data_IF_582011052088
#
_entry.id   IF_582011052088
#
_cell.length_a   1.000
_cell.length_b   1.000
_cell.length_c   1.000
_cell.angle_alpha   90.00
_cell.angle_beta   90.00
_cell.angle_gamma   90.00
#
_symmetry.space_group_name_H-M   'P 1'
#
loop_
_entity.id
_entity.type
_entity.pdbx_description
1 polymer ?
#
# COMPACT_ATOMS: atom_id res chain seq x y z
N UNK A 1 6.48 -22.94 -27.78
CA UNK A 1 6.10 -21.67 -28.58
C UNK A 1 5.80 -20.75 -27.50
N UNK A 2 5.93 -19.47 -28.07
CA UNK A 2 5.68 -18.19 -26.87
C UNK A 2 4.23 -18.26 -26.61
N UNK A 3 3.62 -18.13 -25.15
CA UNK A 3 1.91 -18.19 -25.17
C UNK A 3 2.05 -16.58 -25.22
N UNK A 4 0.99 -16.27 -26.00
CA UNK A 4 0.46 -14.69 -26.73
C UNK A 4 -0.63 -14.58 -25.67
N UNK A 5 -1.07 -13.50 -24.82
CA UNK A 5 -2.68 -13.54 -23.90
C UNK A 5 -3.30 -13.30 -25.04
N UNK A 6 -3.92 -12.91 -25.01
CA UNK A 6 -5.13 -11.98 -26.07
C UNK A 6 -5.01 -11.94 -27.80
N UNK A 7 -3.77 -12.71 -28.39
CA UNK A 7 -3.35 -12.41 -28.93
C UNK A 7 -2.06 -11.34 -29.38
N UNK A 8 -2.10 -10.64 -28.60
CA UNK A 8 -1.52 -9.03 -27.82
C UNK A 8 0.28 -9.27 -26.91
N UNK A 9 -0.24 -10.25 -25.95
CA UNK A 9 0.85 -9.67 -24.95
C UNK A 9 1.31 -11.13 -24.85
N UNK A 10 2.91 -11.34 -25.40
CA UNK A 10 4.16 -12.07 -24.88
C UNK A 10 4.05 -12.50 -23.72
N UNK A 11 3.93 -13.65 -22.92
CA UNK A 11 4.00 -14.13 -21.67
C UNK A 11 5.81 -14.14 -21.38
N UNK A 12 6.17 -13.20 -20.58
CA UNK A 12 7.76 -13.94 -20.16
C UNK A 12 7.74 -14.13 -18.97
N UNK A 13 8.41 -13.56 -17.76
CA UNK A 13 9.44 -14.02 -16.69
C UNK A 13 7.95 -13.95 -15.50
N UNK A 14 8.10 -14.42 -14.38
CA UNK A 14 7.50 -14.56 -13.50
C UNK A 14 7.79 -13.07 -12.28
N UNK A 15 7.15 -12.24 -12.48
CA UNK A 15 7.26 -11.31 -11.35
C UNK A 15 7.17 -11.78 -9.93
N UNK A 16 6.08 -12.40 -9.84
CA UNK A 16 5.82 -12.93 -8.02
C UNK A 16 4.59 -13.79 -8.46
N UNK A 17 3.85 -13.88 -6.89
CA UNK A 17 2.85 -14.90 -6.78
C UNK A 17 1.86 -14.48 -5.23
N UNK A 18 0.64 -14.14 -5.39
CA UNK A 18 0.11 -13.68 -4.42
C UNK A 18 -1.19 -14.41 -3.84
N UNK A 19 -2.01 -14.12 -2.90
CA UNK A 19 -3.47 -14.70 -2.16
C UNK A 19 -4.10 -15.23 -3.83
N UNK A 20 -4.14 -14.24 -4.57
CA UNK A 20 -4.92 -13.43 -5.64
C UNK A 20 -4.30 -14.41 -6.98
N UNK A 21 -3.35 -15.68 -7.25
CA UNK A 21 -2.80 -15.83 -7.99
C UNK A 21 -1.33 -15.29 -8.70
N UNK A 22 -0.91 -15.46 -9.54
CA UNK A 22 0.53 -15.58 -10.39
C UNK A 22 0.45 -13.97 -10.81
N UNK A 23 1.80 -13.49 -10.69
CA UNK A 23 1.89 -12.17 -11.50
C UNK A 23 2.99 -12.40 -13.06
N UNK A 24 3.03 -11.84 -13.83
CA UNK A 24 4.15 -11.77 -15.12
C UNK A 24 4.44 -10.67 -15.25
N UNK A 25 5.75 -10.64 -15.89
CA UNK A 25 6.11 -9.36 -16.96
C UNK A 25 5.42 -10.00 -18.49
N UNK A 26 4.87 -9.06 -18.46
CA UNK A 26 4.29 -9.23 -20.66
C UNK A 26 5.06 -8.29 -21.32
N UNK A 27 5.39 -8.54 -22.34
CA UNK A 27 5.08 -7.82 -23.77
C UNK A 27 4.21 -7.50 -24.66
N UNK A 28 3.49 -6.34 -25.29
CA UNK A 28 2.81 -5.71 -26.17
C UNK A 28 3.64 -6.40 -27.22
N UNK A 29 3.20 -7.31 -28.29
CA UNK A 29 4.04 -7.43 -29.20
C UNK A 29 3.81 -6.66 -30.49
N UNK A 30 3.17 -5.86 -30.73
CA UNK A 30 2.60 -4.48 -31.52
C UNK A 30 3.37 -3.65 -31.39
N UNK A 31 3.68 -2.76 -30.08
CA UNK A 31 3.70 -1.90 -29.36
C UNK A 31 5.42 -1.66 -28.83
N UNK A 32 6.14 -3.27 -28.29
CA UNK A 32 7.03 -3.27 -27.46
C UNK A 32 6.66 -2.54 -25.75
N UNK A 33 5.36 -2.34 -25.42
CA UNK A 33 5.00 -2.11 -24.22
C UNK A 33 5.11 -3.06 -23.48
N UNK A 34 6.16 -3.10 -22.09
CA UNK A 34 5.81 -3.69 -21.18
C UNK A 34 5.09 -3.61 -20.33
N UNK A 35 3.88 -4.59 -19.95
CA UNK A 35 2.68 -4.42 -19.16
C UNK A 35 3.11 -6.10 -18.03
N UNK A 36 1.88 -5.60 -17.00
CA UNK A 36 1.79 -6.53 -15.73
C UNK A 36 1.13 -7.32 -16.31
N UNK A 37 0.92 -8.81 -16.13
CA UNK A 37 -0.39 -9.71 -15.95
C UNK A 37 -0.06 -10.26 -15.18
N UNK A 38 -1.44 -10.30 -14.68
CA UNK A 38 -2.20 -11.44 -13.32
C UNK A 38 -3.01 -12.32 -13.97
N UNK A 39 -2.73 -13.73 -13.34
CA UNK A 39 -2.98 -15.15 -13.95
C UNK A 39 -3.71 -15.12 -12.50
N UNK A 40 -5.53 -15.68 -12.27
CA UNK A 40 -6.15 -16.51 -11.59
C UNK A 40 -6.77 -17.70 -12.14
N UNK A 41 -6.28 -18.76 -11.32
CA UNK A 41 -6.85 -19.71 -11.89
C UNK A 41 -8.54 -19.82 -11.84
N UNK A 42 -9.41 -20.43 -12.75
CA UNK A 42 -10.68 -20.27 -12.48
C UNK A 42 -11.32 -21.67 -11.87
N UNK A 43 -10.33 -22.26 -11.29
CA UNK A 43 -10.59 -23.02 -10.11
C UNK A 43 -10.45 -22.88 -8.83
N UNK A 44 -10.04 -21.42 -8.71
CA UNK A 44 -9.79 -20.70 -7.35
C UNK A 44 -11.55 -20.92 -6.47
N UNK A 45 -11.43 -20.80 -5.22
CA UNK A 45 -12.39 -21.36 -4.29
C UNK A 45 -13.40 -19.74 -3.75
N UNK A 46 -12.60 -18.82 -4.12
CA UNK A 46 -12.86 -17.18 -4.44
C UNK A 46 -12.16 -16.14 -5.23
N UNK A 47 -13.00 -16.34 -6.51
CA UNK A 47 -12.26 -15.66 -7.47
C UNK A 47 -12.20 -14.14 -7.20
N UNK A 48 -11.92 -13.21 -7.55
CA UNK A 48 -11.76 -12.25 -7.62
C UNK A 48 -10.85 -11.08 -9.06
N UNK A 49 -10.26 -11.84 -9.73
CA UNK A 49 -9.77 -11.16 -10.95
C UNK A 49 -10.90 -10.08 -11.77
N UNK A 50 -11.64 -10.89 -12.00
CA UNK A 50 -12.93 -10.51 -12.38
C UNK A 50 -13.48 -8.79 -12.35
N UNK A 51 -13.64 -9.07 -10.84
CA UNK A 51 -14.07 -8.20 -10.36
C UNK A 51 -13.46 -6.82 -10.17
N UNK A 52 -12.00 -7.14 -9.93
CA UNK A 52 -10.89 -6.37 -9.93
C UNK A 52 -10.51 -5.58 -11.19
N UNK A 53 -10.83 -6.24 -12.41
CA UNK A 53 -10.97 -5.43 -13.58
C UNK A 53 -11.81 -4.47 -13.93
N UNK A 54 -13.21 -5.15 -13.62
CA UNK A 54 -14.24 -3.72 -13.49
C UNK A 54 -14.22 -2.20 -12.47
N UNK A 55 -13.52 -3.11 -10.82
CA UNK A 55 -12.64 -1.86 -10.21
C UNK A 55 -11.57 -1.32 -10.80
N UNK A 56 -10.70 -1.54 -11.98
CA UNK A 56 -9.74 -0.73 -12.58
C UNK A 56 -10.71 -0.28 -13.66
N UNK A 57 -11.41 -0.93 -14.54
CA UNK A 57 -12.08 0.16 -15.51
C UNK A 57 -13.12 1.10 -15.30
N UNK A 58 -13.56 1.19 -13.50
CA UNK A 58 -14.29 2.03 -13.01
C UNK A 58 -13.64 3.48 -12.10
N UNK A 59 -12.58 2.84 -12.20
CA UNK A 59 -11.18 3.86 -11.88
C UNK A 59 -10.34 4.61 -12.62
N UNK A 60 -9.91 3.62 -13.46
CA UNK A 60 -9.25 4.50 -14.85
C UNK A 60 -9.39 6.10 -15.12
N UNK A 61 -8.50 6.38 -15.31
CA UNK A 61 -7.88 7.69 -15.49
C UNK A 61 -7.88 9.09 -14.60
N UNK A 62 -7.81 8.05 -13.11
CA UNK A 62 -7.43 8.79 -12.19
C UNK A 62 -6.01 8.75 -11.65
N UNK A 63 -5.25 10.02 -10.95
CA UNK A 63 -4.41 9.48 -11.00
C UNK A 63 -3.30 9.04 -9.81
N UNK A 64 -2.84 7.67 -10.87
CA UNK A 64 -1.72 6.93 -9.60
C UNK A 64 -3.13 5.65 -9.68
N UNK A 65 -3.99 5.56 -10.53
CA UNK A 65 -4.61 3.79 -11.18
C UNK A 65 -4.44 3.78 -12.46
N UNK A 66 -3.44 2.42 -12.29
CA UNK A 66 -3.00 1.70 -13.61
C UNK A 66 -4.11 1.75 -14.49
N UNK A 67 -3.76 1.40 -15.79
CA UNK A 67 -4.83 1.25 -16.80
C UNK A 67 -4.90 -0.10 -17.35
N UNK A 68 -6.28 -0.48 -17.53
CA UNK A 68 -6.35 -2.04 -17.76
C UNK A 68 -6.25 -2.26 -19.16
N UNK A 69 -5.51 -3.08 -19.59
CA UNK A 69 -4.71 -2.87 -20.75
C UNK A 69 -6.09 -4.22 -21.53
N UNK A 70 -6.22 -4.81 -21.09
CA UNK A 70 -6.99 -6.30 -21.77
C UNK A 70 -7.55 -7.06 -20.39
N UNK A 71 -8.81 -7.84 -20.34
CA UNK A 71 -9.17 -8.49 -19.56
C UNK A 71 -10.01 -10.29 -20.37
N UNK A 72 -9.42 -11.11 -19.90
CA UNK A 72 -10.56 -12.12 -20.58
C UNK A 72 -10.09 -13.76 -19.88
N UNK A 73 -10.42 -14.57 -20.29
CA UNK A 73 -10.25 -16.18 -19.59
C UNK A 73 -9.62 -16.83 -20.86
N UNK A 74 -8.51 -17.22 -20.39
CA UNK A 74 -7.49 -18.48 -21.36
C UNK A 74 -7.18 -19.60 -20.16
N UNK A 75 -7.75 -20.46 -21.34
CA UNK A 75 -8.15 -21.86 -20.91
C UNK A 75 -8.54 -21.93 -19.34
N UNK A 76 -7.53 -22.30 -18.66
CA UNK A 76 -7.63 -22.46 -16.74
C UNK A 76 -7.75 -21.43 -16.17
N UNK A 77 -7.80 -19.65 -16.46
CA UNK A 77 -7.01 -18.76 -15.85
C UNK A 77 -8.03 -17.86 -16.54
N UNK A 78 -8.50 -16.89 -14.97
CA UNK A 78 -8.91 -15.28 -15.44
C UNK A 78 -7.64 -15.07 -15.71
N UNK A 79 -7.50 -13.96 -16.83
CA UNK A 79 -6.26 -12.80 -17.21
C UNK A 79 -6.22 -11.53 -16.93
N UNK A 80 -5.88 -10.63 -16.59
CA UNK A 80 -5.44 -9.26 -16.47
C UNK A 80 -4.57 -8.70 -16.68
N UNK A 81 -4.65 -7.73 -17.70
CA UNK A 81 -3.16 -7.19 -18.20
C UNK A 81 -3.37 -5.53 -18.04
N UNK A 82 -2.32 -5.10 -17.11
CA UNK A 82 -2.00 -3.51 -16.77
C UNK A 82 -0.91 -2.89 -16.98
N UNK A 83 -1.08 -1.86 -16.83
CA UNK A 83 0.18 -0.93 -16.84
C UNK A 83 1.38 -1.55 -16.06
N UNK A 84 2.47 -1.78 -16.32
CA UNK A 84 3.86 -2.03 -15.58
C UNK A 84 4.05 -1.03 -14.48
N UNK A 85 4.53 -1.50 -12.91
CA UNK A 85 4.57 -0.44 -12.33
C UNK A 85 6.23 -0.88 -11.43
N UNK A 86 6.75 0.30 -10.67
CA UNK A 86 7.71 0.26 -9.55
C UNK A 86 7.61 -0.62 -8.97
N UNK A 87 8.49 -0.67 -8.03
CA UNK A 87 8.71 -1.76 -6.58
C UNK A 87 7.69 -0.93 -5.81
N UNK A 88 6.64 -1.78 -4.56
CA UNK A 88 6.23 -1.40 -3.53
C UNK A 88 6.40 -0.41 -2.51
N UNK A 89 5.81 0.46 -2.11
CA UNK A 89 6.47 0.72 -0.17
C UNK A 89 6.77 -0.11 0.18
N UNK A 90 6.95 -1.43 0.29
CA UNK A 90 7.12 -2.26 1.01
C UNK A 90 8.74 -2.52 0.79
N UNK A 91 9.03 -2.72 -0.66
CA UNK A 91 10.23 -3.13 -0.85
C UNK A 91 11.19 -1.96 -0.58
N UNK A 92 10.54 -0.30 -0.98
CA UNK A 92 11.37 0.83 -0.64
C UNK A 92 11.47 0.85 0.97
N UNK A 93 10.42 0.59 1.87
CA UNK A 93 10.93 0.50 3.22
C UNK A 93 11.81 -0.24 3.76
N UNK A 94 11.54 -1.80 3.04
CA UNK A 94 13.12 -2.92 2.86
C UNK A 94 14.28 -2.16 2.52
N UNK A 95 14.52 -1.63 1.44
CA UNK A 95 15.58 -0.99 0.68
C UNK A 95 16.60 0.09 1.82
N UNK A 96 15.38 1.18 2.29
CA UNK A 96 15.96 1.78 3.72
C UNK A 96 16.04 1.33 5.05
N UNK A 97 16.82 -0.11 5.25
CA UNK A 97 16.72 -0.65 6.23
C UNK A 97 15.29 -0.46 7.47
N UNK A 98 14.25 -0.54 7.11
CA UNK A 98 12.78 -0.58 7.52
C UNK A 98 12.73 0.63 8.56
N UNK A 99 13.22 1.42 8.05
CA UNK A 99 12.75 3.17 8.64
C UNK A 99 12.91 4.52 7.51
N UNK A 100 11.59 4.82 7.20
CA UNK A 100 11.94 6.48 6.71
C UNK A 100 12.21 7.52 7.17
N UNK A 101 12.18 8.58 6.90
CA UNK A 101 12.45 9.72 6.97
C UNK A 101 10.96 10.72 7.46
N UNK A 102 11.05 11.82 8.19
CA UNK A 102 10.08 12.29 8.54
C UNK A 102 9.95 13.13 7.23
N UNK A 103 10.22 13.94 6.30
CA UNK A 103 10.19 13.91 4.80
C UNK A 103 9.37 13.32 3.98
N UNK A 104 10.43 11.86 3.62
CA UNK A 104 9.58 10.61 3.07
C UNK A 104 8.42 10.64 3.18
N UNK A 105 7.86 10.08 5.04
CA UNK A 105 6.85 10.36 5.24
C UNK A 105 5.80 11.21 4.81
N UNK A 106 6.45 12.31 5.43
CA UNK A 106 5.01 13.88 4.91
C UNK A 106 5.09 13.50 2.96
N UNK A 107 5.86 13.79 2.36
CA UNK A 107 5.67 13.47 0.81
C UNK A 107 4.91 12.04 0.49
N UNK A 108 4.91 10.95 1.36
CA UNK A 108 4.55 9.62 0.99
C UNK A 108 2.58 10.84 1.29
N UNK A 109 2.54 10.93 2.45
CA UNK A 109 1.06 11.04 3.14
C UNK A 109 0.02 11.89 2.40
N UNK A 110 0.46 12.77 1.57
CA UNK A 110 0.12 13.83 0.45
C UNK A 110 -0.69 12.83 -0.55
N UNK A 111 0.07 12.24 -1.00
CA UNK A 111 0.15 11.53 -2.37
C UNK A 111 -1.50 10.02 -1.81
N UNK A 112 -0.74 9.50 -0.88
CA UNK A 112 -1.70 8.58 -0.19
C UNK A 112 -3.22 8.68 0.08
N UNK A 113 -2.98 9.57 0.57
CA UNK A 113 -4.35 10.49 1.05
C UNK A 113 -4.97 10.92 0.11
N UNK A 114 -4.58 11.42 -1.51
CA UNK A 114 -4.86 11.43 -2.53
C UNK A 114 -5.46 10.44 -3.52
N UNK A 115 -4.52 9.27 -2.77
CA UNK A 115 -5.53 8.24 -3.53
C UNK A 115 -6.81 7.56 -3.07
N UNK A 116 -7.09 7.49 -1.70
CA UNK A 116 -7.50 7.10 -0.40
C UNK A 116 -9.25 7.82 -1.09
N UNK A 117 -8.91 9.09 -1.10
CA UNK A 117 -10.07 10.36 -1.48
C UNK A 117 -10.15 9.88 -3.14
N UNK A 118 -9.53 9.74 -3.66
CA UNK A 118 -9.83 9.58 -5.48
C UNK A 118 -10.97 7.94 -5.44
N UNK A 119 -10.47 7.06 -5.07
CA UNK A 119 -10.99 5.65 -4.66
C UNK A 119 -12.72 6.17 -3.99
N UNK A 120 -12.51 6.73 -2.91
CA UNK A 120 -14.07 6.95 -1.59
C UNK A 120 -14.85 7.63 -2.72
N UNK A 121 -14.13 9.19 -3.96
CA UNK A 121 -15.00 10.06 -4.54
C UNK A 121 -15.70 9.00 -5.70
N UNK A 122 -15.13 8.16 -6.05
CA UNK A 122 -15.82 6.87 -7.38
C UNK A 122 -16.80 5.90 -6.49
N UNK A 123 -17.01 6.83 -5.16
CA UNK A 123 -17.86 5.30 -4.45
C UNK A 123 -17.45 4.04 -3.73
N UNK A 124 -16.19 3.74 -3.93
CA UNK A 124 -15.62 2.07 -3.88
C UNK A 124 -14.39 2.24 -2.04
N UNK A 125 -14.40 2.01 -1.29
CA UNK A 125 -13.65 1.33 -0.15
C UNK A 125 -12.43 0.93 -0.87
N UNK A 126 -11.56 0.54 -0.24
CA UNK A 126 -10.31 -0.12 -0.71
C UNK A 126 -10.02 -1.26 -0.07
N UNK A 127 -9.97 -1.61 1.36
CA UNK A 127 -10.01 -2.40 2.47
C UNK A 127 -9.10 -3.31 3.20
N UNK A 128 -7.73 -2.89 2.33
CA UNK A 128 -6.67 -3.44 2.30
C UNK A 128 -5.72 -2.82 1.72
N UNK A 129 -5.63 -1.70 2.61
CA UNK A 129 -4.58 -0.50 3.12
C UNK A 129 -3.45 -1.04 3.21
N UNK A 130 -2.22 -1.45 2.67
CA UNK A 130 -0.95 -1.76 3.07
C UNK A 130 0.23 -1.25 1.96
N UNK A 131 1.53 -1.45 2.79
CA UNK A 131 2.03 -0.76 1.87
C UNK A 131 2.44 -1.16 0.51
N UNK A 132 2.65 -2.82 0.82
CA UNK A 132 2.46 -3.83 -0.48
C UNK A 132 1.57 -3.38 -1.99
N UNK A 133 0.58 -2.61 -1.56
CA UNK A 133 -0.57 -2.15 -2.10
C UNK A 133 -0.85 -0.28 -2.90
N UNK A 134 0.51 -0.19 -2.85
CA UNK A 134 1.29 1.54 -3.05
C UNK A 134 3.07 1.21 -3.98
N UNK A 135 2.31 0.86 -4.90
CA UNK A 135 3.76 0.97 -6.20
C UNK A 135 4.56 2.25 -6.63
N UNK A 136 5.66 2.82 -7.07
CA UNK A 136 6.02 3.70 -7.22
C UNK A 136 5.96 3.64 -9.19
N UNK A 137 5.44 4.57 -9.72
CA UNK A 137 5.74 4.60 -11.89
C UNK A 137 7.05 4.43 -11.60
N UNK A 138 6.72 4.25 -13.20
CA UNK A 138 8.50 3.84 -13.76
C UNK A 138 8.80 5.02 -14.80
N UNK A 139 9.79 5.32 -14.76
CA UNK A 139 10.73 5.73 -15.54
C UNK A 139 10.07 7.86 -15.31
N UNK A 140 9.25 8.53 -16.09
CA UNK A 140 9.00 9.82 -15.79
C UNK A 140 8.04 10.00 -15.21
N UNK A 141 7.21 8.70 -14.53
CA UNK A 141 6.32 9.10 -13.14
C UNK A 141 7.27 8.25 -11.96
N UNK A 142 8.48 8.37 -12.08
CA UNK A 142 9.11 7.35 -10.73
C UNK A 142 8.64 8.29 -8.91
N UNK A 143 8.09 9.40 -9.49
CA UNK A 143 7.99 10.39 -8.11
C UNK A 143 6.43 9.86 -7.97
N UNK A 144 5.71 9.77 -8.65
CA UNK A 144 4.13 9.43 -9.02
C UNK A 144 3.97 7.64 -7.92
N UNK A 145 3.52 7.95 -6.87
CA UNK A 145 2.52 6.35 -6.12
C UNK A 145 1.21 5.93 -7.20
N UNK A 146 1.08 5.03 -6.83
CA UNK A 146 0.31 4.15 -8.03
C UNK A 146 -0.83 3.43 -6.39
N UNK A 147 -1.56 2.83 -6.67
CA UNK A 147 -2.85 2.21 -5.47
C UNK A 147 -3.33 1.00 -6.59
N UNK A 148 -3.36 -0.22 -6.10
CA UNK A 148 -3.34 -2.16 -6.75
C UNK A 148 -4.30 -2.19 -5.69
N UNK A 149 -4.24 -3.85 -6.39
CA UNK A 149 -4.91 -4.49 -5.72
C UNK A 149 -6.37 -4.38 -4.96
N UNK A 150 -7.58 -4.05 -5.80
CA UNK A 150 -8.93 -3.45 -5.86
C UNK A 150 -10.02 -5.30 -5.24
N UNK A 151 -9.26 -6.27 -5.07
CA UNK A 151 -10.04 -7.49 -5.05
C UNK A 151 -10.65 -7.33 -4.01
N UNK A 152 -10.40 -6.96 -2.49
CA UNK A 152 -11.14 -6.75 -1.41
C UNK A 152 -11.83 -5.44 -1.64
N UNK A 153 -11.71 -4.72 -2.36
CA UNK A 153 -12.74 -3.54 -2.61
C UNK A 153 -14.40 -3.93 -2.67
N UNK A 154 -14.89 -2.55 -2.18
CA UNK A 154 -16.50 -2.80 -2.37
C UNK A 154 -17.01 -0.84 -2.23
N UNK A 155 -18.45 -1.27 -3.00
CA UNK A 155 -19.34 -0.12 -3.54
C UNK A 155 -19.93 0.39 -1.77
N UNK A 156 -19.14 1.24 -1.32
CA UNK A 156 -20.02 2.02 0.14
C UNK A 156 -21.34 3.20 -0.29
N UNK A 157 -21.68 3.65 -1.58
CA UNK A 157 -22.48 4.53 -1.25
C UNK A 157 -22.85 4.25 -2.82
N UNK A 158 -24.00 4.84 -3.48
CA UNK A 158 -24.49 4.81 -4.61
C UNK A 158 -23.61 5.87 -5.24
N UNK A 159 -24.03 6.14 -6.59
CA UNK A 159 -22.94 7.37 -7.12
C UNK A 159 -24.05 8.28 -7.65
N UNK A 160 -25.78 8.16 -7.44
CA UNK A 160 -26.23 8.29 -8.14
C UNK A 160 -27.08 9.51 -7.37
N UNK A 161 -27.64 8.56 -5.60
CA UNK A 161 -28.06 8.87 -4.68
C UNK A 161 -27.65 9.02 -3.78
N UNK A 162 -25.89 9.17 -4.12
CA UNK A 162 -25.08 8.97 -2.79
C UNK A 162 -25.52 8.82 -0.99
N UNK A 163 -26.76 7.37 -0.88
CA UNK A 163 -26.77 7.10 -0.47
C UNK A 163 -25.79 5.82 0.46
N UNK A 164 -25.34 6.35 1.59
CA UNK A 164 -24.72 4.83 1.97
C UNK A 164 -25.10 3.56 2.23
N UNK A 165 -24.25 2.75 2.33
CA UNK A 165 -24.40 1.51 2.23
C UNK A 165 -24.99 1.15 4.08
N UNK A 166 -25.90 0.95 4.69
CA UNK A 166 -26.47 0.23 5.92
C UNK A 166 -25.25 0.07 6.85
N UNK A 167 -25.40 0.73 8.20
CA UNK A 167 -24.45 -0.25 9.44
C UNK A 167 -24.90 -1.38 9.67
N UNK A 168 -23.43 -2.20 9.98
CA UNK A 168 -23.71 -3.77 10.01
C UNK A 168 -22.44 -4.54 10.94
N UNK A 169 -22.69 -5.20 12.31
CA UNK A 169 -21.98 -6.25 12.68
C UNK A 169 -21.45 -7.55 12.34
N UNK A 170 -20.84 -8.02 13.21
CA UNK A 170 -20.82 -9.81 12.60
C UNK A 170 -20.07 -9.86 11.62
N UNK A 171 -19.40 -9.16 11.71
CA UNK A 171 -18.25 -9.35 9.77
C UNK A 171 -16.84 -9.98 10.19
N UNK A 172 -16.90 -11.09 9.03
CA UNK A 172 -15.31 -11.47 9.38
C UNK A 172 -14.55 -10.44 8.94
N UNK A 173 -13.23 -10.53 9.95
CA UNK A 173 -12.03 -9.43 9.90
C UNK A 173 -11.48 -9.43 7.86
N UNK A 174 -11.63 -8.42 7.34
CA UNK A 174 -11.35 -8.67 5.76
C UNK A 174 -10.13 -8.04 5.50
N UNK A 175 -8.89 -8.20 4.76
CA UNK A 175 -7.42 -7.65 4.47
C UNK A 175 -6.66 -7.40 5.05
N UNK A 176 -5.90 -6.81 5.62
CA UNK A 176 -4.28 -7.31 6.23
C UNK A 176 -4.22 -7.19 7.86
N UNK A 177 -4.76 -7.81 8.92
CA UNK A 177 -4.76 -7.63 10.20
C UNK A 177 -4.22 -6.07 10.75
N UNK A 178 -2.88 -6.58 10.39
CA UNK A 178 -1.42 -5.45 10.96
C UNK A 178 -2.19 -4.40 10.60
N UNK A 179 -2.42 -3.77 9.65
CA UNK A 179 -3.04 -2.55 9.12
C UNK A 179 -4.54 -2.16 9.61
N UNK A 180 -5.63 -3.50 9.55
CA UNK A 180 -7.33 -3.10 9.68
C UNK A 180 -7.27 -2.08 10.89
N UNK A 181 -8.62 -1.48 10.62
CA UNK A 181 -8.75 -0.99 11.96
C UNK A 181 -9.15 -1.36 13.13
N UNK A 182 -9.84 -0.52 14.24
CA UNK A 182 -10.48 -1.44 15.46
C UNK A 182 -11.24 -1.49 15.14
N UNK A 183 -12.26 -0.92 14.59
CA UNK A 183 -13.73 -1.12 13.65
C UNK A 183 -14.21 -2.18 13.20
N UNK A 184 -12.90 -3.00 12.13
CA UNK A 184 -12.73 -4.12 11.85
C UNK A 184 -12.22 -5.37 12.34
N UNK A 185 -11.89 -4.89 13.43
CA UNK A 185 -11.49 -6.22 14.18
C UNK A 185 -12.45 -6.79 15.22
N UNK A 186 -13.54 -5.59 15.21
CA UNK A 186 -14.56 -5.94 16.44
C UNK A 186 -15.88 -6.68 15.23
N UNK A 187 -15.35 -6.76 14.30
CA UNK A 187 -16.29 -7.05 12.93
C UNK A 187 -17.81 -6.12 12.53
N UNK A 188 -17.44 -4.70 12.84
CA UNK A 188 -17.95 -4.02 12.44
C UNK A 188 -17.92 -3.63 10.50
N UNK A 189 -18.68 -3.37 9.82
CA UNK A 189 -18.45 -3.14 8.23
C UNK A 189 -18.00 -1.93 8.71
N UNK A 190 -16.57 -2.13 6.97
CA UNK A 190 -16.11 -0.67 6.96
C UNK A 190 -16.36 0.15 6.27
N UNK A 191 -15.76 1.51 6.57
CA UNK A 191 -16.53 2.75 5.98
C UNK A 191 -15.28 3.24 5.35
N UNK A 192 -15.28 4.94 5.19
CA UNK A 192 -14.18 5.36 4.61
C UNK A 192 -13.11 6.06 5.71
N UNK A 193 -13.22 5.69 7.00
CA UNK A 193 -12.94 6.07 7.85
C UNK A 193 -12.03 4.63 8.53
N UNK A 194 -12.26 3.95 7.74
CA UNK A 194 -11.38 2.62 8.29
C UNK A 194 -10.54 2.54 7.33
N UNK A 195 -10.26 2.81 5.91
CA UNK A 195 -9.26 2.81 5.13
C UNK A 195 -8.30 3.59 5.82
N UNK A 196 -8.84 5.54 6.23
CA UNK A 196 -8.10 6.15 6.67
C UNK A 196 -7.42 5.98 7.68
N UNK A 197 -7.82 5.19 8.68
CA UNK A 197 -7.46 4.29 9.74
C UNK A 197 -6.20 3.86 9.61
N UNK A 198 -6.01 2.70 8.73
CA UNK A 198 -5.65 2.10 7.92
C UNK A 198 -4.38 2.59 7.28
N UNK A 199 -4.74 3.63 7.21
CA UNK A 199 -3.34 4.82 6.24
C UNK A 199 -2.71 5.35 7.20
N UNK A 200 -3.26 5.68 8.56
CA UNK A 200 -2.78 6.21 10.05
C UNK A 200 -1.73 4.85 10.31
N UNK A 201 -1.76 3.77 10.12
CA UNK A 201 -1.22 2.74 10.42
C UNK A 201 0.16 2.59 9.59
N UNK A 202 -0.33 2.46 8.41
CA UNK A 202 0.74 2.69 8.05
C UNK A 202 2.01 3.58 8.05
N UNK A 203 1.97 4.86 7.47
CA UNK A 203 2.06 6.10 8.21
C UNK A 203 3.35 5.80 9.31
N UNK A 204 2.46 5.83 10.27
CA UNK A 204 3.09 5.19 11.48
C UNK A 204 4.40 3.89 11.59
N UNK A 205 3.91 3.16 10.61
CA UNK A 205 4.75 1.68 10.62
C UNK A 205 6.10 1.96 9.96
N UNK A 206 5.86 3.39 8.87
CA UNK A 206 7.26 4.05 8.16
C UNK A 206 8.22 4.49 9.13
N UNK A 207 7.68 5.59 9.94
CA UNK A 207 8.22 6.45 10.86
C UNK A 207 9.12 5.37 11.90
N UNK A 208 8.04 4.18 12.57
CA UNK A 208 8.47 3.33 13.25
C UNK A 208 10.10 2.12 13.59
N UNK A 209 9.84 2.08 11.97
CA UNK A 209 10.22 0.72 11.45
C UNK A 209 9.14 -0.88 11.99
N UNK A 210 8.20 -0.82 12.96
CA UNK A 210 7.34 -1.65 13.42
C UNK A 210 6.16 -0.88 14.14
N UNK A 211 5.10 -1.63 13.99
CA UNK A 211 4.28 -1.30 14.91
C UNK A 211 4.12 -2.02 16.27
N UNK A 212 3.61 -2.23 17.43
CA UNK A 212 3.17 -2.58 18.54
C UNK A 212 2.66 -4.08 18.91
N UNK A 213 1.91 -4.25 18.09
CA UNK A 213 1.12 -5.38 17.51
C UNK A 213 2.04 -6.23 16.13
N UNK A 214 2.91 -6.06 16.17
CA UNK A 214 4.50 -7.32 15.32
C UNK A 214 4.79 -8.17 16.05
N UNK A 215 4.87 -9.14 15.81
CA UNK A 215 6.02 -10.51 16.61
C UNK A 215 4.99 -11.64 17.41
N UNK A 216 4.15 -11.18 17.06
CA UNK A 216 3.08 -11.88 18.22
C UNK A 216 3.21 -12.81 17.96
N UNK A 217 3.22 -13.78 18.84
CA UNK A 217 2.82 -15.37 18.67
C UNK A 217 1.67 -16.04 18.99
N UNK A 218 0.85 -16.50 18.14
CA UNK A 218 -0.04 -17.58 18.65
C UNK A 218 -0.36 -18.77 17.86
N UNK A 219 -1.01 -20.04 18.54
CA UNK A 219 -1.03 -20.90 17.56
C UNK A 219 -2.19 -21.69 16.64
N UNK A 220 -2.82 -20.31 16.74
CA UNK A 220 -4.03 -20.32 15.46
C UNK A 220 -3.96 -18.87 15.06
N UNK A 221 -4.53 -18.73 13.83
CA UNK A 221 -4.58 -17.43 12.81
C UNK A 221 -5.32 -16.73 13.58
N UNK A 222 -6.29 -17.11 13.88
CA UNK A 222 -7.70 -16.50 15.26
C UNK A 222 -7.42 -15.91 16.05
N UNK A 223 -6.57 -16.94 17.00
CA UNK A 223 -5.85 -16.41 18.22
C UNK A 223 -4.93 -14.96 17.71
N UNK A 224 -3.80 -15.07 16.76
CA UNK A 224 -3.39 -14.09 16.34
C UNK A 224 -3.99 -12.56 15.75
N UNK A 225 -4.85 -12.85 15.39
CA UNK A 225 -5.81 -12.09 15.31
C UNK A 225 -6.37 -10.82 16.36
N UNK A 226 -7.35 -11.82 17.18
CA UNK A 226 -7.42 -11.89 18.40
C UNK A 226 -6.69 -10.86 19.44
N UNK A 227 -5.06 -11.21 19.36
CA UNK A 227 -3.95 -10.49 20.09
C UNK A 227 -3.44 -9.12 19.54
N UNK A 228 -3.43 -9.20 18.01
CA UNK A 228 -3.42 -7.87 17.63
C UNK A 228 -4.82 -7.25 17.80
N UNK A 229 -5.61 -7.45 17.87
CA UNK A 229 -7.06 -6.85 18.03
C UNK A 229 -6.88 -5.97 19.56
N UNK A 230 -6.75 -6.95 20.16
CA UNK A 230 -6.45 -6.34 21.77
C UNK A 230 -5.32 -5.63 21.96
N UNK A 231 -3.81 -6.11 21.27
CA UNK A 231 -2.76 -5.36 21.33
C UNK A 231 -3.23 -3.98 21.01
N UNK A 232 -4.34 -3.71 19.82
CA UNK A 232 -4.57 -1.82 19.20
C UNK A 232 -5.63 -1.50 19.89
N UNK A 233 -6.12 -2.03 20.85
CA UNK A 233 -7.30 -1.29 21.72
C UNK A 233 -6.34 -1.31 23.31
N UNK A 234 -5.35 -1.69 23.31
CA UNK A 234 -4.76 -1.57 24.60
C UNK A 234 -3.34 -0.78 24.11
N UNK A 235 -3.42 0.24 23.48
CA UNK A 235 -2.46 0.98 23.15
C UNK A 235 -3.10 2.49 22.69
N UNK A 236 -2.98 3.22 23.55
CA UNK A 236 -3.30 4.42 23.34
C UNK A 236 -3.17 5.38 21.75
N UNK A 237 -3.53 6.30 21.43
CA UNK A 237 -2.94 6.92 20.12
C UNK A 237 -1.64 7.69 20.74
N UNK A 238 -1.31 8.47 21.94
CA UNK A 238 -0.29 9.13 22.48
C UNK A 238 0.73 8.10 22.65
N UNK A 239 0.45 6.90 22.78
CA UNK A 239 1.38 6.09 23.39
C UNK A 239 2.25 5.49 21.80
N UNK A 240 1.09 4.99 20.81
CA UNK A 240 1.66 5.02 19.23
C UNK A 240 3.00 6.00 18.64
N UNK A 241 1.93 7.74 18.66
CA UNK A 241 2.74 8.24 18.54
C UNK A 241 3.78 9.09 19.52
N UNK A 242 4.22 7.98 20.49
CA UNK A 242 4.92 8.95 21.38
C UNK A 242 6.32 9.06 20.55
N UNK A 243 6.86 10.15 20.50
CA UNK A 243 8.13 11.00 20.28
C UNK A 243 7.89 11.46 18.62
N UNK A 244 7.20 10.92 18.17
CA UNK A 244 6.44 12.05 16.69
C UNK A 244 5.93 12.85 16.64
N UNK A 245 5.35 13.50 15.58
CA UNK A 245 5.15 15.00 15.58
C UNK A 245 3.39 14.84 15.71
N UNK A 246 2.69 16.13 16.76
CA UNK A 246 1.48 15.68 16.90
C UNK A 246 0.45 15.66 15.89
N UNK A 247 0.90 16.20 14.63
CA UNK A 247 -0.12 16.37 13.87
C UNK A 247 -0.86 14.23 13.35
N UNK A 248 0.30 13.25 13.46
CA UNK A 248 0.25 11.79 13.67
C UNK A 248 -1.20 11.43 14.59
N UNK A 249 -0.84 12.23 15.49
CA UNK A 249 -2.14 11.72 17.10
C UNK A 249 -3.25 12.31 16.18
N UNK A 250 -3.10 13.33 15.61
CA UNK A 250 -4.39 14.46 15.17
C UNK A 250 -5.50 13.64 14.21
N UNK A 251 -4.59 13.25 13.34
CA UNK A 251 -4.83 12.14 12.15
C UNK A 251 -5.77 11.22 12.82
N UNK A 252 -4.88 10.25 14.06
CA UNK A 252 -6.32 9.45 14.51
C UNK A 252 -7.19 9.82 15.35
N UNK A 253 -6.90 10.99 16.16
CA UNK A 253 -8.04 11.23 16.76
C UNK A 253 -9.42 11.46 15.74
N UNK A 254 -8.84 12.37 14.79
CA UNK A 254 -9.85 12.65 13.63
C UNK A 254 -10.55 10.73 12.90
N UNK A 255 -9.80 10.44 12.57
CA UNK A 255 -10.19 8.98 11.83
C UNK A 255 -10.72 8.45 12.36
N UNK A 256 -10.63 8.45 14.39
CA UNK A 256 -11.59 7.59 15.04
C UNK A 256 -13.13 8.29 15.39
N UNK A 257 -13.16 9.85 15.33
CA UNK A 257 -14.07 11.03 15.48
C UNK A 257 -15.25 10.33 14.50
N UNK A 258 -14.77 10.34 13.04
CA UNK A 258 -15.60 9.83 12.39
C UNK A 258 -16.78 8.62 12.46
N UNK A 259 -17.95 9.04 12.18
CA UNK A 259 -19.20 8.27 12.49
C UNK A 259 -19.20 7.40 11.09
N UNK A 260 -19.86 5.87 10.94
CA UNK A 260 -20.08 5.50 9.88
C UNK A 260 -19.87 6.12 8.14
N UNK A 261 -21.08 6.89 8.47
CA UNK A 261 -21.41 7.46 7.17
C UNK A 261 -20.84 9.11 6.78
N UNK A 262 -20.12 9.47 8.14
CA UNK A 262 -19.66 10.92 7.47
C UNK A 262 -18.58 10.83 6.62
N UNK A 263 -18.77 12.02 5.52
CA UNK A 263 -17.76 12.24 4.66
C UNK A 263 -16.62 12.98 5.43
N UNK A 264 -14.91 12.32 5.15
CA UNK A 264 -13.70 12.67 5.33
C UNK A 264 -13.50 14.07 4.94
N UNK A 265 -13.06 15.01 6.20
CA UNK A 265 -11.97 16.33 5.10
C UNK A 265 -10.70 15.68 5.28
N UNK A 266 -10.64 15.36 3.86
CA UNK A 266 -9.26 14.85 2.72
C UNK A 266 -8.17 15.77 3.06
N UNK A 267 -8.81 17.43 3.13
CA UNK A 267 -8.00 18.49 2.64
C UNK A 267 -7.18 19.27 4.37
N UNK A 268 -8.54 18.66 5.33
CA UNK A 268 -7.81 18.61 6.90
C UNK A 268 -6.27 18.09 6.58
N UNK A 269 -6.54 16.87 6.68
CA UNK A 269 -5.88 15.94 6.41
C UNK A 269 -4.56 16.22 6.25
N UNK A 270 -4.82 16.48 4.86
CA UNK A 270 -3.21 16.71 3.86
C UNK A 270 -2.69 17.95 4.31
N UNK A 271 -3.49 19.34 4.87
CA UNK A 271 -2.75 20.30 5.50
C UNK A 271 -1.93 20.09 6.72
N UNK A 272 -2.85 19.21 7.74
CA UNK A 272 -1.71 18.80 8.90
C UNK A 272 -0.06 18.32 8.89
N UNK A 273 0.01 17.64 7.46
CA UNK A 273 1.05 16.77 7.18
C UNK A 273 1.81 18.05 6.30
N UNK A 274 1.55 18.64 5.53
CA UNK A 274 1.35 19.81 4.84
C UNK A 274 2.37 20.81 5.44
N UNK A 275 1.43 21.09 6.38
CA UNK A 275 1.44 22.88 7.32
C UNK A 275 2.89 22.22 8.17
N UNK A 276 2.93 20.87 8.75
CA UNK A 276 4.35 20.51 9.63
C UNK A 276 5.32 20.19 8.35
N UNK A 277 5.37 19.77 7.08
CA UNK A 277 6.42 19.80 6.43
C UNK A 277 7.05 20.90 6.10
N UNK A 278 6.20 22.51 5.72
CA UNK A 278 6.44 23.48 5.61
C UNK A 278 7.32 24.49 7.35
N UNK A 279 7.47 23.89 8.16
CA UNK A 279 7.50 24.10 9.70
C UNK A 279 8.65 23.35 9.62
N UNK A 280 9.13 22.08 9.46
CA UNK A 280 9.95 21.40 9.28
C UNK A 280 11.46 21.89 8.15
N UNK A 281 10.82 22.81 7.95
CA UNK A 281 11.47 23.50 6.36
C UNK A 281 11.95 22.50 5.25
N UNK A 282 11.65 21.44 4.85
CA UNK A 282 11.62 20.51 3.84
C UNK A 282 11.04 20.98 2.94
N UNK A 283 12.07 21.00 1.35
CA UNK A 283 11.50 21.47 -0.01
C UNK A 283 10.52 19.85 -0.59
N UNK A 284 9.87 20.45 -1.20
CA UNK A 284 8.96 19.47 -1.64
C UNK A 284 9.30 18.74 -3.50
N UNK A 285 11.04 18.22 -3.11
CA UNK A 285 11.45 17.72 -4.15
C UNK A 285 11.47 16.48 -5.12
N UNK A 286 10.50 15.88 -4.37
CA UNK A 286 10.31 13.91 -4.94
C UNK A 286 11.42 13.56 -4.32
N UNK A 287 12.37 13.98 -3.65
CA UNK A 287 13.62 13.08 -3.18
C UNK A 287 13.32 12.45 -2.29
N UNK A 288 13.20 11.38 -2.13
CA UNK A 288 12.68 10.37 -1.03
C UNK A 288 13.70 9.66 -0.44
N UNK A 289 14.02 9.12 0.58
CA UNK A 289 15.28 8.15 1.19
C UNK A 289 16.14 7.31 0.15
N UNK A 290 15.07 6.46 -0.45
CA UNK A 290 15.67 5.59 -1.72
C UNK A 290 16.54 6.17 -3.43
N UNK A 291 16.02 7.45 -3.52
CA UNK A 291 16.68 8.46 -4.27
C UNK A 291 17.93 9.11 -3.81
N UNK A 292 18.49 9.05 -2.48
CA UNK A 292 19.82 9.39 -2.20
C UNK A 292 20.42 8.09 -1.99
N UNK A 293 20.21 6.79 -1.28
CA UNK A 293 20.57 5.67 -1.56
C UNK A 293 21.08 5.03 -2.67
N UNK A 294 20.22 5.67 -3.57
CA UNK A 294 20.97 5.30 -5.45
C UNK A 294 22.19 5.70 -5.68
N UNK A 295 21.79 6.91 -5.05
CA UNK A 295 23.33 8.23 -5.33
C UNK A 295 24.16 8.81 -4.28
N UNK A 296 24.69 7.82 -3.65
CA UNK A 296 25.21 8.23 -2.17
C UNK A 296 26.96 9.42 -2.86
N UNK A 297 26.30 10.32 -2.26
CA UNK A 297 27.02 11.99 -3.07
C UNK A 297 28.59 11.49 -3.14
N UNK A 298 29.07 11.56 -4.28
CA UNK A 298 30.42 11.46 -4.41
C UNK A 298 30.81 12.96 -4.82
N UNK A 299 31.19 13.58 -3.03
CA UNK A 299 31.36 14.94 -2.67
C UNK A 299 31.04 15.63 -1.29
N UNK A 300 31.86 14.48 -0.40
CA UNK A 300 31.45 15.27 0.84
C UNK A 300 33.05 14.61 1.60
N UNK A 301 34.15 14.97 0.99
CA UNK A 301 35.55 14.73 1.84
C UNK A 301 36.09 16.36 1.43
N UNK A 302 35.09 17.38 2.26
CA UNK A 302 35.74 18.38 2.63
C UNK A 302 36.65 18.52 3.69
N UNK A 303 37.95 17.93 3.17
CA UNK A 303 38.80 18.20 4.34
C UNK A 303 39.36 19.67 4.44
N UNK A 304 39.07 20.23 5.83
CA UNK A 304 39.23 21.58 6.40
C UNK A 304 40.67 21.84 5.69
N UNK A 305 41.16 22.90 4.82
CA UNK A 305 42.17 23.27 4.77
C UNK A 305 42.77 24.60 5.22
N UNK A 306 43.37 24.06 6.65
CA UNK A 306 43.87 25.25 7.34
C UNK A 306 44.83 25.96 6.77
N UNK A 307 44.92 27.46 6.87
CA UNK A 307 45.07 28.33 6.20
C UNK A 307 46.72 28.88 7.11
N UNK A 308 48.17 27.92 6.93
CA UNK A 308 49.23 28.77 7.20
C UNK A 308 49.53 29.84 6.50
N UNK A 309 50.84 30.55 6.95
CA UNK A 309 51.39 31.71 6.51
C UNK A 309 52.99 31.04 6.51
N UNK A 310 53.66 31.79 5.02
CA UNK A 310 54.84 31.31 5.19
C UNK A 310 56.48 32.26 5.64
N UNK A 311 56.74 31.62 6.33
CA UNK A 311 58.28 32.01 6.29
C UNK A 311 59.09 31.12 5.93
N UNK A 312 60.73 30.65 5.19
CA UNK A 312 62.08 31.74 5.08
C UNK A 312 62.69 31.28 6.51
N UNK A 313 64.06 31.09 6.43
CA UNK A 313 64.72 30.58 5.23
C UNK A 313 65.92 28.84 5.29
N UNK A 314 67.20 28.73 4.73
CA UNK A 314 67.34 27.29 4.54
C UNK A 314 68.59 26.73 5.20
N UNK A 315 68.71 25.43 5.00
CA UNK A 315 69.94 24.81 4.67
C UNK A 315 69.61 23.64 4.31
N UNK A 316 70.97 22.73 4.04
CA UNK A 316 71.29 21.89 2.44
C UNK A 316 71.68 20.31 2.93
N UNK A 317 71.35 19.51 1.79
CA UNK A 317 71.60 18.03 1.41
C UNK A 317 71.17 17.04 2.11
N UNK A 318 71.28 15.69 1.94
CA UNK A 318 71.40 15.10 0.14
C UNK A 318 69.93 14.49 0.04
N UNK A 319 70.23 13.76 -1.38
CA UNK A 319 70.53 13.00 -2.15
C UNK A 319 69.78 12.77 -3.41
N UNK A 320 70.00 11.47 -4.04
CA UNK A 320 69.12 11.09 -5.61
C UNK A 320 69.17 9.58 -5.80
N UNK A 321 67.92 9.57 -5.96
CA UNK A 321 67.70 8.24 -7.06
C UNK A 321 66.81 8.58 -7.90
N UNK A 322 66.27 7.54 -8.56
CA UNK A 322 65.46 8.20 -10.38
C UNK A 322 64.51 6.75 -9.92
N UNK A 323 63.16 7.09 -10.96
CA UNK A 323 62.43 5.90 -11.82
C UNK A 323 62.49 4.58 -11.99
N UNK A 324 61.84 3.95 -12.31
CA UNK A 324 61.03 4.08 -13.23
C UNK A 324 59.47 3.42 -13.23
N UNK A 325 58.40 3.42 -14.06
CA UNK A 325 57.21 3.52 -14.15
C UNK A 325 57.00 2.22 -14.07
N UNK A 326 55.37 2.15 -13.43
CA UNK A 326 55.06 0.75 -13.79
C UNK A 326 52.83 1.11 -14.10
N UNK A 327 52.45 0.18 -14.68
CA UNK A 327 51.14 0.24 -15.17
C UNK A 327 49.80 -0.51 -13.87
N UNK A 328 48.60 0.11 -14.18
CA UNK A 328 47.61 -0.88 -13.42
C UNK A 328 47.42 -1.05 -11.79
N UNK A 329 46.40 -0.33 -11.52
CA UNK A 329 45.77 -1.17 -10.66
C UNK A 329 44.33 -0.51 -10.22
N UNK A 330 43.68 -1.38 -11.77
CA UNK A 330 42.03 -1.65 -11.19
C UNK A 330 42.13 -3.06 -10.13
N UNK A 331 40.85 -2.60 -9.71
CA UNK A 331 40.75 -4.59 -9.22
C UNK A 331 41.41 -4.29 -7.48
N UNK A 332 40.38 -3.63 -6.49
CA UNK A 332 40.51 -4.30 -5.16
C UNK A 332 39.27 -4.16 -4.73
N UNK A 333 38.81 -5.06 -3.47
CA UNK A 333 37.45 -5.46 -3.23
C UNK A 333 36.29 -6.12 -4.18
N UNK A 334 36.61 -7.21 -4.75
CA UNK A 334 36.17 -8.77 -4.46
C UNK A 334 36.82 -9.31 -3.50
N UNK A 335 36.21 -9.79 -2.24
CA UNK A 335 37.14 -10.82 -1.08
C UNK A 335 36.34 -10.74 0.39
N UNK A 336 35.31 -11.31 0.51
CA UNK A 336 34.89 -11.25 1.79
C UNK A 336 33.27 -12.20 2.12
N UNK A 337 33.99 -13.51 1.44
CA UNK A 337 32.64 -14.53 1.51
C UNK A 337 33.93 -15.48 1.35
N UNK A 338 34.51 -16.15 1.90
CA UNK A 338 35.28 -17.43 1.71
C UNK A 338 35.97 -17.81 2.98
N UNK A 339 35.31 -18.07 4.06
CA UNK A 339 35.62 -18.56 5.43
C UNK A 339 34.81 -19.20 6.41
N UNK A 340 34.02 -20.03 5.54
CA UNK A 340 33.07 -21.03 6.62
C UNK A 340 32.39 -22.16 5.68
N UNK A 341 33.66 -23.14 5.43
CA UNK A 341 33.51 -23.97 4.41
C UNK A 341 34.35 -25.46 4.03
N UNK A 342 34.88 -25.80 4.98
CA UNK A 342 35.55 -27.08 4.98
C UNK A 342 36.24 -27.39 6.35
N UNK A 343 35.57 -28.60 6.67
CA UNK A 343 35.82 -29.48 7.49
C UNK A 343 34.79 -30.62 8.01
N UNK A 344 34.53 -31.82 7.90
CA UNK A 344 36.03 -32.68 7.20
C UNK A 344 34.85 -34.01 6.35
N UNK A 345 35.40 -34.58 5.84
CA UNK A 345 34.87 -35.72 5.00
C UNK A 345 36.06 -36.81 4.99
N UNK A 346 34.86 -38.13 5.49
CA UNK A 346 35.73 -39.57 5.13
C UNK A 346 34.68 -40.28 5.94
N UNK A 347 34.05 -41.54 5.39
CA UNK A 347 34.58 -42.61 4.19
C UNK A 347 33.40 -43.36 3.60
N UNK A 348 33.34 -43.56 1.89
CA UNK A 348 33.76 -44.81 1.86
C UNK A 348 33.33 -45.79 2.66
N UNK A 349 32.95 -46.81 1.40
CA UNK A 349 32.43 -47.39 0.60
C UNK A 349 31.66 -48.74 0.71
N UNK A 350 30.76 -49.04 -1.13
CA UNK A 350 30.32 -50.24 -1.69
C UNK A 350 29.53 -51.26 -0.71
N UNK A 351 28.87 -51.60 -0.78
CA UNK A 351 28.30 -52.86 -1.40
C UNK A 351 27.10 -52.85 -2.07
N UNK A 352 26.66 -54.18 -2.36
CA UNK A 352 25.28 -54.60 -3.43
C UNK A 352 24.38 -56.00 -3.11
N UNK A 353 23.51 -56.00 -3.50
CA UNK A 353 22.36 -56.83 -4.01
C UNK A 353 21.50 -57.55 -3.42
N UNK A 354 20.63 -57.95 -3.68
CA UNK A 354 19.15 -59.25 -3.87
C UNK A 354 17.92 -58.24 -2.76
N UNK A 355 16.83 -58.93 -2.86
CA UNK A 355 15.83 -59.62 -4.15
C UNK A 355 14.68 -60.49 -2.90
N UNK A 356 13.38 -60.17 -3.98
CA UNK A 356 12.07 -61.02 -3.44
C UNK A 356 11.81 -60.95 -1.99
N UNK A 357 10.80 -61.45 -1.69
CA UNK A 357 9.59 -61.95 -1.94
C UNK A 357 8.23 -61.65 -1.37
N UNK A 358 6.73 -61.65 -0.97
CA UNK A 358 6.00 -62.38 -1.48
C UNK A 358 4.83 -61.23 -1.76
N UNK A 359 3.60 -61.19 -2.61
CA UNK A 359 3.18 -61.96 -3.29
C UNK A 359 0.75 -61.89 -2.15
N UNK A 360 0.16 -62.25 -2.75
CA UNK A 360 -1.46 -62.10 -1.97
C UNK A 360 -2.14 -61.51 -1.77
N UNK A 361 -3.26 -61.53 -1.48
CA UNK A 361 -4.19 -61.50 -3.20
C UNK A 361 -5.61 -60.70 -2.64
N UNK A 362 -6.52 -60.81 -3.88
CA UNK A 362 -8.15 -60.17 -4.03
C UNK A 362 -9.15 -59.79 -2.79
N UNK A 363 -9.76 -58.89 -2.59
CA UNK A 363 -11.06 -58.26 -3.70
C UNK A 363 -12.19 -59.28 -3.47
N UNK A 364 -13.46 -59.34 -3.71
CA UNK A 364 -14.01 -57.64 -4.04
C UNK A 364 -14.91 -57.01 -3.30
N UNK A 365 -15.69 -56.25 -3.52
CA UNK A 365 -17.43 -55.81 -3.93
C UNK A 365 -18.07 -56.50 -2.80
N UNK A 366 -19.08 -55.73 -2.81
CA UNK A 366 -20.67 -55.13 -3.51
C UNK A 366 -21.59 -53.98 -3.37
N UNK A 367 -21.74 -53.26 -4.42
CA UNK A 367 -23.41 -52.87 -4.91
C UNK A 367 -24.62 -52.53 -4.05
N UNK A 368 -24.96 -51.02 -4.36
CA UNK A 368 -26.01 -51.00 -4.58
C UNK A 368 -27.31 -50.78 -3.23
N UNK A 369 -28.81 -50.11 -3.63
CA UNK A 369 -29.56 -49.68 -4.62
C UNK A 369 -30.42 -48.38 -4.00
N UNK A 370 -30.84 -47.44 -5.25
CA UNK A 370 -31.65 -46.62 -5.23
C UNK A 370 -32.54 -46.06 -4.70
N UNK A 371 -33.03 -45.11 -4.81
CA UNK A 371 -34.68 -44.09 -4.01
C UNK A 371 -35.42 -44.60 -4.02
N UNK A 372 -36.90 -44.10 -3.77
CA UNK A 372 -36.62 -42.98 -3.78
C UNK A 372 -38.15 -41.88 -2.58
N UNK A 373 -37.75 -40.65 -3.11
CA UNK A 373 -39.32 -39.70 -2.71
C UNK A 373 -40.22 -39.34 -1.46
N UNK A 374 -40.53 -38.43 -1.27
CA UNK A 374 -42.07 -37.72 -0.39
C UNK A 374 -41.74 -36.96 0.69
N UNK A 375 -42.08 -35.55 0.45
CA UNK A 375 -43.15 -34.69 1.01
C UNK A 375 -42.52 -33.73 2.22
N UNK A 376 -42.97 -32.96 2.51
CA UNK A 376 -43.27 -32.31 3.93
C UNK A 376 -44.73 -31.90 4.15
N UNK A 377 -45.09 -31.67 5.66
CA UNK A 377 -44.62 -30.40 6.62
C UNK A 377 -44.48 -30.52 7.91
N UNK A 378 -44.63 -29.36 8.56
CA UNK A 378 -45.21 -28.77 9.93
C UNK A 378 -45.33 -29.67 10.70
N UNK A 379 -45.22 -29.30 11.85
CA UNK A 379 -45.24 -28.61 12.92
C UNK A 379 -45.37 -28.79 14.45
N UNK A 380 -44.60 -27.43 15.29
CA UNK A 380 -45.33 -27.59 16.31
C UNK A 380 -44.21 -28.64 17.33
N UNK A 381 -43.92 -27.94 18.99
CA UNK A 381 -44.78 -26.80 19.63
C UNK A 381 -43.62 -26.24 20.47
N UNK A 382 -44.13 -25.41 21.78
CA UNK A 382 -43.65 -24.79 22.73
C UNK A 382 -42.86 -25.71 23.95
N UNK A 383 -41.83 -24.80 24.32
CA UNK A 383 -41.86 -24.26 26.05
C UNK A 383 -40.58 -23.40 26.00
N UNK A 384 -40.38 -22.88 27.08
CA UNK A 384 -41.26 -22.31 27.95
C UNK A 384 -40.54 -21.74 29.08
N UNK A 385 -40.52 -20.21 29.99
CA UNK A 385 -40.39 -19.92 31.51
C UNK A 385 -38.75 -19.62 31.00
N UNK A 386 -38.02 -18.79 32.10
CA UNK A 386 -38.33 -17.56 32.56
C UNK A 386 -37.50 -16.69 33.38
N UNK A 387 -38.10 -15.29 32.70
CA UNK A 387 -37.44 -14.20 34.34
C UNK A 387 -35.99 -14.26 35.01
N UNK A 388 -34.87 -13.29 34.78
CA UNK A 388 -34.65 -12.77 35.95
C UNK A 388 -34.39 -10.70 35.35
N UNK A 389 -34.86 -9.98 36.08
CA UNK A 389 -34.68 -8.68 35.71
C UNK A 389 -34.27 -7.89 37.14
N UNK A 390 -33.65 -6.98 37.28
CA UNK A 390 -33.11 -6.09 37.91
C UNK A 390 -33.22 -4.86 37.94
N UNK A 391 -33.79 -3.56 38.48
CA UNK A 391 -33.98 -2.24 38.37
C UNK A 391 -33.84 -1.30 39.85
N UNK A 392 -32.51 -0.47 40.04
CA UNK A 392 -32.79 0.95 41.08
C UNK A 392 -32.00 1.84 40.04
N UNK A 393 -32.02 2.94 39.59
CA UNK A 393 -33.07 4.36 40.70
C UNK A 393 -31.37 4.66 41.11
N UNK A 394 -31.51 6.30 41.28
CA UNK A 394 -31.95 7.42 40.71
C UNK A 394 -31.21 8.66 41.28
N UNK A 395 -30.82 10.04 40.66
CA UNK A 395 -31.71 11.32 41.26
C UNK A 395 -31.05 12.24 40.09
N UNK A 396 -31.90 13.59 40.50
CA UNK A 396 -31.68 14.47 39.91
C UNK A 396 -31.90 15.56 41.13
N UNK A 397 -31.67 16.62 41.71
CA UNK A 397 -32.04 17.82 42.05
C UNK A 397 -32.61 18.84 40.86
N UNK A 398 -33.42 19.41 40.77
CA UNK A 398 -33.84 21.11 40.07
C UNK A 398 -34.38 22.09 41.32
N UNK A 399 -34.31 23.36 41.08
CA UNK A 399 -34.97 24.05 41.03
C UNK A 399 -34.47 25.71 40.46
N UNK A 400 -35.59 26.33 39.00
CA UNK A 400 -36.36 26.83 39.87
C UNK A 400 -36.30 28.40 40.13
N UNK A 401 -37.00 29.10 39.17
CA UNK A 401 -36.64 30.74 39.94
C UNK A 401 -36.77 32.00 38.81
N UNK A 402 -38.39 32.01 37.97
CA UNK A 402 -38.65 33.29 37.52
C UNK A 402 -39.39 34.18 37.90
N UNK A 403 -39.87 35.13 38.28
CA UNK A 403 -40.15 36.14 36.50
C UNK A 403 -40.06 37.10 36.39
N UNK A 404 -40.21 37.80 34.91
CA UNK A 404 -40.70 38.98 34.68
C UNK A 404 -40.48 39.88 33.52
N UNK A 405 -41.39 40.55 33.14
CA UNK A 405 -41.29 40.95 31.18
C UNK A 405 -40.46 42.21 31.23
N UNK A 406 -40.65 42.35 30.28
CA UNK A 406 -40.44 43.65 29.50
C UNK A 406 -40.69 43.73 27.87
N UNK A 407 -41.32 44.60 26.99
CA UNK A 407 -41.69 44.96 26.02
C UNK A 407 -41.02 46.16 25.14
N UNK A 408 -40.72 46.00 24.19
CA UNK A 408 -40.81 46.77 22.92
C UNK A 408 -40.14 45.73 21.91
N UNK A 409 -40.92 45.68 20.04
CA UNK A 409 -41.72 46.96 19.42
C UNK A 409 -40.95 48.11 18.55
N UNK A 410 -40.37 47.16 17.25
CA UNK A 410 -40.32 47.99 16.13
C UNK A 410 -39.90 46.93 14.80
N UNK A 411 -40.53 46.95 13.31
CA UNK A 411 -41.10 47.74 12.51
C UNK A 411 -40.54 49.11 12.24
N UNK A 412 -40.31 49.02 11.24
CA UNK A 412 -40.83 48.81 9.75
C UNK A 412 -39.61 49.10 8.16
N UNK A 413 -39.88 48.91 6.88
CA UNK A 413 -40.61 48.22 6.06
C UNK A 413 -39.94 47.21 5.31
N UNK A 414 -40.71 47.57 3.80
CA UNK A 414 -40.14 47.11 2.44
C UNK A 414 -38.87 48.08 1.65
N UNK A 415 -38.58 47.45 0.23
CA UNK A 415 -39.06 47.09 -0.68
C UNK A 415 -38.17 47.01 -1.52
N UNK A 416 -38.94 46.20 -2.46
CA UNK A 416 -38.47 45.92 -4.16
C UNK A 416 -37.72 46.38 -5.18
N UNK A 417 -36.79 45.96 -6.01
CA UNK A 417 -37.60 44.38 -6.55
C UNK A 417 -36.72 44.42 -7.94
N UNK A 418 -37.62 42.99 -8.81
CA UNK A 418 -37.43 42.86 -10.55
C UNK A 418 -36.60 44.16 -11.54
N UNK A 419 -36.17 44.23 -12.11
CA UNK A 419 -36.11 42.61 -13.44
C UNK A 419 -34.89 42.77 -14.35
N UNK A 420 -34.11 42.02 -14.51
CA UNK A 420 -33.84 41.13 -16.31
C UNK A 420 -32.62 41.75 -16.92
N UNK A 421 -31.52 40.86 -17.83
CA UNK A 421 -31.41 40.87 -18.79
C UNK A 421 -29.83 41.23 -19.42
N UNK A 422 -29.68 40.17 -20.77
CA UNK A 422 -28.70 40.99 -21.93
C UNK A 422 -27.21 41.08 -21.57
N UNK A 423 -26.72 40.42 -22.49
CA UNK A 423 -25.35 40.21 -23.77
C UNK A 423 -24.42 40.74 -22.90
N UNK A 424 -22.79 39.18 -22.88
CA UNK A 424 -22.04 39.07 -23.83
C UNK A 424 -21.21 40.42 -24.72
N UNK A 425 -19.77 40.47 -24.00
CA UNK A 425 -19.03 40.68 -24.98
C UNK A 425 -17.45 40.58 -24.43
N UNK A 426 -16.60 39.49 -25.45
CA UNK A 426 -15.13 39.72 -25.37
C UNK A 426 -14.07 41.06 -25.56
N UNK A 427 -12.71 41.26 -25.12
CA UNK A 427 -11.82 41.05 -25.83
C UNK A 427 -11.06 39.89 -25.71
N UNK A 428 -10.36 39.36 -26.58
CA UNK A 428 -9.29 38.65 -26.58
C UNK A 428 -8.16 39.36 -27.03
N UNK A 429 -6.58 38.95 -26.21
CA UNK A 429 -5.57 39.51 -26.76
C UNK A 429 -4.70 38.28 -27.22
N UNK A 430 -4.08 38.43 -28.26
CA UNK A 430 -3.03 36.93 -28.84
C UNK A 430 -1.57 37.29 -28.74
N UNK A 431 -0.94 36.45 -28.78
CA UNK A 431 0.62 36.45 -28.87
C UNK A 431 1.33 36.83 -27.51
N UNK A 432 2.83 36.00 -27.11
CA UNK A 432 3.75 35.47 -27.73
C UNK A 432 4.21 34.35 -27.89
N UNK A 433 4.48 33.57 -28.75
CA UNK A 433 5.42 32.09 -29.28
C UNK A 433 6.91 32.53 -28.57
N UNK A 434 7.70 32.17 -27.88
CA UNK A 434 9.18 31.53 -27.57
C UNK A 434 9.64 30.25 -28.27
N UNK A 435 9.76 30.71 -29.66
CA UNK A 435 10.53 28.97 -29.87
C UNK A 435 12.28 29.04 -29.15
N UNK A 436 12.68 27.75 -28.82
CA UNK A 436 13.89 27.39 -28.54
C UNK A 436 14.46 26.20 -28.98
N UNK A 437 15.47 26.05 -29.79
CA UNK A 437 16.05 25.33 -31.17
C UNK A 437 16.40 23.65 -30.62
N UNK A 438 16.26 22.85 -31.28
CA UNK A 438 16.63 21.75 -30.86
C UNK A 438 17.92 21.57 -30.75
N UNK A 439 18.31 20.85 -29.82
CA UNK A 439 19.74 19.48 -29.42
C UNK A 439 19.52 18.18 -30.09
N UNK A 440 20.63 17.52 -30.49
CA UNK A 440 20.49 16.53 -30.28
C UNK A 440 20.60 15.69 -29.30
N UNK A 441 20.21 14.61 -28.66
CA UNK A 441 20.81 13.71 -27.25
C UNK A 441 20.58 12.61 -27.67
N UNK A 442 21.24 11.61 -27.38
CA UNK A 442 21.71 10.08 -27.66
C UNK A 442 20.60 9.42 -27.26
N UNK A 443 20.42 8.28 -27.76
CA UNK A 443 19.93 6.93 -27.04
C UNK A 443 20.99 6.50 -26.06
N UNK A 444 20.50 6.19 -24.87
CA UNK A 444 20.92 5.63 -23.99
C UNK A 444 20.44 5.64 -22.41
N UNK A 445 20.74 4.09 -21.81
CA UNK A 445 20.73 3.55 -20.39
C UNK A 445 18.64 3.47 -20.50
N UNK A 446 18.11 2.41 -21.05
CA UNK A 446 16.65 2.21 -20.78
C UNK A 446 16.77 0.45 -19.87
N UNK A 447 17.73 0.23 -19.52
CA UNK A 447 17.86 -1.16 -19.49
C UNK A 447 18.60 -0.89 -18.10
N UNK A 448 19.46 -0.23 -17.41
CA UNK A 448 19.88 -0.33 -15.91
C UNK A 448 18.79 -0.34 -14.98
N UNK A 449 17.43 0.64 -15.13
CA UNK A 449 16.42 0.79 -13.84
C UNK A 449 15.78 -0.36 -13.46
N UNK A 450 16.22 -1.78 -14.92
CA UNK A 450 15.89 -2.83 -14.23
C UNK A 450 16.99 -3.70 -13.77
N UNK A 451 17.91 -4.10 -14.35
CA UNK A 451 19.24 -4.57 -14.20
C UNK A 451 19.54 -4.41 -12.80
N UNK A 452 19.01 -2.82 -11.92
CA UNK A 452 20.14 -2.81 -10.37
C UNK A 452 18.81 -2.94 -9.37
N UNK A 453 17.32 -3.87 -9.97
CA UNK A 453 16.34 -3.90 -8.88
C UNK A 453 16.05 -5.56 -9.14
N UNK A 454 16.82 -6.86 -10.28
CA UNK A 454 16.84 -7.72 -10.52
C UNK A 454 17.61 -8.33 -9.51
N UNK A 455 18.56 -7.88 -8.76
CA UNK A 455 19.53 -7.93 -7.30
C UNK A 455 18.41 -7.56 -6.37
N UNK A 456 17.51 -7.61 -6.16
CA UNK A 456 16.16 -6.94 -4.95
C UNK A 456 15.37 -8.39 -5.10
N UNK A 457 15.29 -9.11 -6.13
CA UNK A 457 14.06 -10.38 -5.38
C UNK A 457 14.65 -11.43 -4.58
N UNK A 458 13.86 -11.78 -3.82
CA UNK A 458 13.86 -12.87 -3.36
C UNK A 458 14.22 -12.81 -1.24
N UNK A 459 13.39 -11.99 -1.11
CA UNK A 459 13.68 -11.84 0.69
C UNK A 459 12.86 -12.71 1.05
N UNK A 460 12.18 -14.16 0.95
CA UNK A 460 11.54 -15.41 1.42
C UNK A 460 11.84 -15.07 2.68
N UNK A 461 10.54 -14.51 3.38
CA UNK A 461 10.67 -14.74 5.37
C UNK A 461 10.41 -16.11 5.51
N UNK A 462 11.05 -17.25 6.01
CA UNK A 462 10.79 -18.50 6.04
C UNK A 462 9.63 -18.71 7.50
N UNK A 463 9.15 -19.78 7.09
CA UNK A 463 8.06 -19.97 8.22
C UNK A 463 8.79 -20.51 10.01
N UNK A 464 8.87 -20.01 10.50
CA UNK A 464 8.80 -20.60 11.76
C UNK A 464 7.65 -19.82 12.47
#
# INVERSE_FOLDING_TARGET
MDHVIGGKFKLGRKLGSGSFGELYLGINVQSGEEVAVKLESVKTKHPQLHYESELYMLLQGGTGVPHLKWFGVEGEYNVMVIDLLGPSLEDFFNYCNRKLSLKTVLMLADQLINRVEYMHSRGFLHRDIKPDNFLMGLGRKANQIYIIDYGLGKKYRDLQTHKHIPYRENKNLTGTARYASVNTHLGVEQSRRDDLESLGYVLMYFLRGSLPWQGLKAGTKKQKYDRISEKKMLTPIEVLCKNYPSEFTSYFHYCRSLRFEDKPDYSYLKRLFRDLFIREGYQFDYVFDWNILKYPQIGSSSRSRLSGKPAVNPGPSTERVEWPSGQETRDRFSGAVEAFARKKSTGHAMHSDRSRHRSSDDVPSSKDVQHPDSERPRSSSRNGSTSKRAVISSSRPSSSGEPSENRSKSRLASSSGRLSTTQRIQPGLESKSSSFSRALATRGGRDDALRSFELLSIGRGKRK
#
